data_IF_170800857797
#
_entry.id   IF_170800857797
#
_cell.length_a   1.000
_cell.length_b   1.000
_cell.length_c   1.000
_cell.angle_alpha   90.00
_cell.angle_beta   90.00
_cell.angle_gamma   90.00
#
_symmetry.space_group_name_H-M   'P 1'
#
loop_
_entity.id
_entity.type
_entity.pdbx_description
1 polymer ?
#
# COMPACT_ATOMS: atom_id res chain seq x y z
N UNK A 1 0.95 22.09 7.45
CA UNK A 1 -0.19 21.45 7.89
C UNK A 1 0.94 19.59 8.20
N UNK A 2 0.31 19.27 9.61
CA UNK A 2 0.77 18.10 10.04
C UNK A 2 -0.25 17.04 9.34
N UNK A 3 0.41 15.75 9.34
CA UNK A 3 -0.18 14.79 8.83
C UNK A 3 -1.10 14.41 9.97
N UNK A 4 -2.51 14.13 9.50
CA UNK A 4 -3.79 13.30 10.69
C UNK A 4 -2.95 11.92 11.32
N UNK A 5 -3.78 11.73 12.03
CA UNK A 5 -3.24 10.46 12.36
C UNK A 5 -3.39 9.01 11.67
N UNK A 6 -4.54 9.17 10.81
CA UNK A 6 -4.79 7.89 10.09
C UNK A 6 -4.06 8.46 8.97
N UNK A 7 -3.43 9.27 8.22
CA UNK A 7 -2.13 9.03 7.25
C UNK A 7 -1.36 8.78 7.67
N UNK A 8 -0.89 8.81 8.85
CA UNK A 8 0.57 8.05 9.59
C UNK A 8 0.44 6.51 9.66
N UNK A 9 -0.19 6.04 10.20
CA UNK A 9 -0.98 4.76 10.60
C UNK A 9 -1.22 3.69 9.25
N UNK A 10 -1.94 4.35 8.24
CA UNK A 10 -2.17 3.88 7.05
C UNK A 10 -1.14 2.78 6.50
N UNK A 11 -0.33 3.32 6.02
CA UNK A 11 1.01 2.37 5.77
C UNK A 11 1.62 1.19 6.50
N UNK A 12 1.83 1.53 7.71
CA UNK A 12 1.88 0.65 8.43
C UNK A 12 0.83 -0.70 8.73
N UNK A 13 -0.36 -0.19 8.63
CA UNK A 13 -1.16 -1.02 8.75
C UNK A 13 -1.13 -1.59 7.19
N UNK A 14 -1.64 -1.51 5.61
CA UNK A 14 -1.19 -2.38 5.19
C UNK A 14 -0.32 -3.42 5.13
N UNK A 15 0.98 -2.59 5.53
CA UNK A 15 2.02 -3.33 5.78
C UNK A 15 2.01 -4.64 6.91
N UNK A 16 1.53 -4.18 7.93
CA UNK A 16 1.04 -5.33 8.85
C UNK A 16 -0.36 -6.45 8.16
N UNK A 17 -0.99 -6.03 7.34
CA UNK A 17 -1.80 -6.78 6.64
C UNK A 17 -1.15 -8.00 5.49
N UNK A 18 -0.15 -7.21 4.92
CA UNK A 18 0.52 -8.19 4.22
C UNK A 18 1.43 -9.33 4.86
N UNK A 19 1.79 -9.04 5.94
CA UNK A 19 2.71 -9.67 6.75
C UNK A 19 1.87 -10.82 7.55
N UNK A 20 0.94 -10.65 8.09
CA UNK A 20 -0.54 -11.56 8.64
C UNK A 20 -0.73 -12.64 6.92
N UNK A 21 -1.04 -12.19 5.78
CA UNK A 21 -1.58 -12.90 4.80
C UNK A 21 -0.19 -13.41 4.84
N UNK A 22 0.76 -13.34 4.24
CA UNK A 22 2.27 -13.98 4.23
C UNK A 22 2.58 -14.75 5.20
N UNK A 23 2.81 -14.86 6.62
CA UNK A 23 2.32 -15.74 7.79
C UNK A 23 1.38 -16.79 7.37
N UNK A 24 -0.04 -16.45 7.52
CA UNK A 24 -0.83 -17.25 6.78
C UNK A 24 -0.62 -18.47 6.05
N UNK A 25 -0.07 -17.55 4.89
CA UNK A 25 0.57 -18.64 3.35
C UNK A 25 1.84 -19.47 4.05
N UNK A 26 2.49 -19.08 4.85
CA UNK A 26 3.64 -20.12 5.00
C UNK A 26 3.14 -20.72 5.98
N UNK A 27 2.50 -20.85 6.85
CA UNK A 27 2.09 -21.49 7.73
C UNK A 27 1.19 -22.96 7.48
N UNK A 28 0.73 -22.52 6.24
CA UNK A 28 -0.26 -23.54 5.33
C UNK A 28 0.93 -24.39 4.99
N UNK A 29 2.14 -23.39 3.99
CA UNK A 29 3.03 -24.23 3.36
C UNK A 29 3.51 -25.09 3.76
N UNK A 30 3.60 -24.87 5.48
CA UNK A 30 4.87 -25.70 6.36
C UNK A 30 3.53 -27.33 7.12
N UNK A 31 2.62 -26.73 7.05
CA UNK A 31 1.40 -27.98 7.64
C UNK A 31 1.59 -29.37 6.43
N UNK A 32 1.27 -28.76 4.94
CA UNK A 32 1.36 -29.06 3.44
C UNK A 32 2.74 -30.23 3.85
N UNK A 33 3.63 -29.13 3.63
CA UNK A 33 5.16 -30.08 3.83
C UNK A 33 5.47 -31.38 5.34
N UNK A 34 5.10 -30.63 5.93
CA UNK A 34 4.88 -32.05 7.05
C UNK A 34 4.03 -33.15 6.91
N UNK A 35 3.04 -32.65 6.50
CA UNK A 35 2.04 -34.08 5.79
C UNK A 35 2.59 -34.97 5.11
N UNK A 36 2.87 -34.31 4.19
CA UNK A 36 4.13 -34.97 2.74
C UNK A 36 5.22 -35.80 3.21
N UNK A 37 5.69 -35.20 4.20
CA UNK A 37 7.05 -35.50 4.65
C UNK A 37 6.54 -36.63 5.94
N UNK A 38 5.70 -36.81 6.65
CA UNK A 38 5.50 -37.78 7.47
C UNK A 38 4.83 -39.21 6.43
N UNK A 39 3.93 -39.05 5.65
CA UNK A 39 3.71 -39.88 4.86
C UNK A 39 4.58 -40.71 3.81
N UNK A 40 5.53 -39.78 3.28
CA UNK A 40 6.59 -40.59 2.85
C UNK A 40 7.88 -41.17 3.71
N UNK A 41 7.91 -40.95 5.13
CA UNK A 41 9.32 -41.74 5.37
C UNK A 41 9.06 -42.31 6.61
N UNK A 42 9.99 -43.36 6.72
CA UNK A 42 10.10 -44.63 7.69
C UNK A 42 10.64 -43.92 8.83
N UNK A 43 10.01 -44.39 10.32
CA UNK A 43 10.31 -44.08 11.35
C UNK A 43 11.71 -43.88 11.67
N UNK A 44 12.71 -42.97 11.34
CA UNK A 44 13.76 -43.11 11.81
C UNK A 44 14.28 -41.83 12.55
N UNK A 45 15.12 -41.88 13.24
CA UNK A 45 15.64 -40.73 14.41
C UNK A 45 15.90 -39.56 13.83
N UNK A 46 16.25 -39.14 12.86
CA UNK A 46 16.53 -38.38 11.81
C UNK A 46 15.34 -37.63 11.62
N UNK A 47 14.29 -38.48 11.34
CA UNK A 47 12.43 -37.86 10.53
C UNK A 47 12.18 -37.52 12.07
N UNK A 48 12.43 -38.29 13.12
CA UNK A 48 11.27 -37.51 14.64
C UNK A 48 12.60 -35.91 14.65
N UNK A 49 13.82 -35.48 14.75
CA UNK A 49 14.51 -34.16 14.80
C UNK A 49 13.98 -33.32 13.59
N UNK A 50 13.65 -33.95 12.36
CA UNK A 50 13.30 -32.77 11.43
C UNK A 50 11.88 -32.74 11.43
N UNK A 51 11.14 -33.17 12.22
CA UNK A 51 9.38 -33.28 12.45
C UNK A 51 9.29 -32.13 13.65
N UNK A 52 10.33 -32.29 14.61
CA UNK A 52 10.08 -31.55 15.92
C UNK A 52 10.45 -30.17 15.67
N UNK A 53 11.53 -29.68 14.50
CA UNK A 53 11.60 -28.62 13.66
C UNK A 53 10.64 -27.93 12.97
N UNK A 54 9.53 -28.71 12.30
CA UNK A 54 8.81 -28.47 11.83
C UNK A 54 7.19 -27.79 12.67
N UNK A 55 7.47 -28.58 13.86
CA UNK A 55 6.30 -28.20 14.84
C UNK A 55 7.18 -26.79 15.34
N UNK A 56 8.40 -26.84 15.85
CA UNK A 56 8.77 -25.26 16.16
C UNK A 56 8.62 -23.96 15.21
N UNK A 57 8.59 -23.98 14.23
CA UNK A 57 8.77 -23.50 12.87
C UNK A 57 6.86 -22.97 12.92
N UNK A 58 6.02 -23.67 12.90
CA UNK A 58 4.47 -23.88 13.11
C UNK A 58 4.14 -23.32 14.02
N UNK A 59 4.59 -23.39 15.59
CA UNK A 59 4.44 -22.94 16.54
C UNK A 59 4.83 -20.87 16.66
N UNK A 60 5.62 -20.92 16.39
CA UNK A 60 6.49 -19.67 16.01
C UNK A 60 5.34 -18.61 15.06
N UNK A 61 5.42 -19.35 13.79
CA UNK A 61 4.31 -18.96 13.09
C UNK A 61 2.66 -18.39 13.81
N UNK A 62 2.09 -19.31 14.29
CA UNK A 62 1.41 -18.92 14.90
C UNK A 62 1.07 -17.93 15.97
N UNK A 63 1.96 -18.08 16.37
CA UNK A 63 2.28 -17.02 17.36
C UNK A 63 2.52 -15.32 16.93
N UNK A 64 3.27 -15.51 15.54
CA UNK A 64 2.89 -13.89 14.83
C UNK A 64 1.77 -14.10 14.46
N UNK A 65 0.91 -14.89 13.51
CA UNK A 65 -0.70 -14.59 13.14
C UNK A 65 -1.24 -14.29 13.98
N UNK A 66 -1.16 -14.60 15.90
CA UNK A 66 -1.99 -14.31 16.81
C UNK A 66 -1.90 -12.62 17.25
N UNK A 67 -0.81 -12.76 17.09
CA UNK A 67 0.04 -11.45 17.70
C UNK A 67 -0.49 -9.73 16.38
N UNK A 68 -0.41 -10.20 14.98
CA UNK A 68 -0.80 -9.39 14.59
C UNK A 68 -2.10 -8.45 14.56
N UNK A 69 -2.79 -9.14 14.63
CA UNK A 69 -4.39 -8.67 15.03
C UNK A 69 -4.60 -7.80 16.24
N UNK A 70 -3.75 -8.25 17.41
CA UNK A 70 -3.74 -7.31 18.50
C UNK A 70 -3.13 -6.28 18.30
N UNK A 71 -2.13 -6.13 17.55
CA UNK A 71 -1.62 -4.82 17.42
C UNK A 71 -2.17 -3.91 15.97
N UNK A 72 -2.69 -4.26 15.24
CA UNK A 72 -3.79 -3.75 14.17
C UNK A 72 -4.95 -3.00 15.32
N UNK A 73 -5.44 -3.67 15.54
CA UNK A 73 -6.29 -3.25 17.15
C UNK A 73 -5.84 -1.73 17.67
N UNK A 74 -4.53 -2.22 17.94
CA UNK A 74 -4.48 -1.23 18.84
C UNK A 74 -3.45 0.12 18.11
N UNK A 75 -3.63 -0.01 16.94
CA UNK A 75 -3.47 0.71 15.84
C UNK A 75 -4.39 1.43 15.29
N UNK A 76 -5.49 0.48 15.18
CA UNK A 76 -6.95 1.60 14.83
C UNK A 76 -7.86 2.10 16.55
N UNK A 77 -7.50 1.69 16.88
CA UNK A 77 -8.61 1.84 18.64
C UNK A 77 -8.71 3.75 18.46
N UNK A 78 -7.51 4.27 18.23
CA UNK A 78 -7.61 5.50 18.67
C UNK A 78 -8.15 6.28 17.69
N UNK A 79 -8.02 5.84 16.29
CA UNK A 79 -8.58 6.29 15.07
C UNK A 79 -10.56 6.14 15.58
N UNK A 80 -10.38 5.07 15.66
CA UNK A 80 -11.94 4.56 15.59
C UNK A 80 -13.04 5.41 16.84
N UNK A 81 -11.99 5.86 18.02
CA UNK A 81 -12.93 6.51 19.01
C UNK A 81 -12.55 7.97 18.60
N UNK A 82 -11.53 8.30 18.01
CA UNK A 82 -11.73 9.84 17.67
C UNK A 82 -13.00 9.90 16.24
N UNK A 83 -12.94 9.02 15.16
CA UNK A 83 -13.92 8.68 15.20
C UNK A 83 -15.62 9.01 15.59
N UNK A 84 -15.28 8.20 16.45
CA UNK A 84 -16.89 8.12 17.36
C UNK A 84 -17.17 9.13 18.03
N UNK A 85 -16.52 10.37 18.21
CA UNK A 85 -16.72 11.21 18.86
C UNK A 85 -16.85 12.41 17.80
N UNK A 86 -16.30 12.41 16.75
CA UNK A 86 -16.11 13.80 15.81
C UNK A 86 -16.55 13.20 14.62
N UNK A 87 -16.97 12.35 13.95
CA UNK A 87 -17.20 11.75 12.57
C UNK A 87 -17.94 10.63 12.52
N UNK A 88 -17.54 10.06 11.31
CA UNK A 88 -18.64 8.63 11.10
C UNK A 88 -16.92 7.34 10.51
N UNK A 89 -17.55 6.32 11.31
CA UNK A 89 -16.73 4.96 10.77
C UNK A 89 -16.54 4.64 9.20
N UNK A 90 -18.29 5.11 8.77
CA UNK A 90 -18.58 5.14 7.64
C UNK A 90 -17.09 5.58 7.03
N UNK A 91 -16.76 6.63 6.89
CA UNK A 91 -15.85 8.04 6.46
C UNK A 91 -14.38 7.27 6.44
N UNK A 92 -14.29 6.74 7.83
CA UNK A 92 -12.94 6.01 8.05
C UNK A 92 -12.97 4.52 6.69
N UNK A 93 -14.08 3.66 6.38
CA UNK A 93 -13.71 2.50 5.39
C UNK A 93 -13.85 3.29 4.27
N UNK A 94 -14.67 4.73 3.99
CA UNK A 94 -14.43 4.98 2.45
C UNK A 94 -12.64 5.29 2.46
N UNK A 95 -12.27 6.15 3.21
CA UNK A 95 -10.98 6.70 3.48
C UNK A 95 -9.95 5.44 2.87
N UNK A 96 -10.54 4.01 3.26
CA UNK A 96 -9.35 3.10 3.10
C UNK A 96 -9.66 2.52 1.52
N UNK A 97 -10.74 2.43 0.91
CA UNK A 97 -10.79 2.30 -0.25
C UNK A 97 -11.05 3.14 -1.04
N UNK A 98 -10.90 4.84 -1.02
CA UNK A 98 -10.50 5.41 -1.54
C UNK A 98 -9.31 5.82 -1.98
N UNK A 99 -7.99 5.27 -1.14
CA UNK A 99 -6.73 5.37 -0.57
C UNK A 99 -6.20 4.23 -1.92
N UNK A 100 -7.43 3.01 -2.08
CA UNK A 100 -6.58 2.03 -2.62
C UNK A 100 -6.86 2.51 -4.18
N UNK A 101 -8.06 2.80 -4.35
CA UNK A 101 -8.66 3.11 -5.78
C UNK A 101 -7.75 4.53 -6.21
N UNK A 102 -7.38 5.44 -5.29
CA UNK A 102 -6.80 6.28 -5.84
C UNK A 102 -5.01 6.12 -6.33
N UNK A 103 -4.26 4.69 -5.80
CA UNK A 103 -2.97 4.48 -6.17
C UNK A 103 -3.40 3.95 -7.15
N UNK A 104 -4.45 3.10 -7.53
CA UNK A 104 -4.69 1.99 -8.23
C UNK A 104 -4.50 3.19 -9.55
N UNK A 105 -5.70 3.97 -9.65
CA UNK A 105 -5.47 4.72 -10.53
C UNK A 105 -4.63 5.73 -11.12
N UNK A 106 -3.19 6.07 -10.22
CA UNK A 106 -2.25 7.05 -10.23
C UNK A 106 -1.05 5.95 -11.01
N UNK A 107 -1.38 4.57 -11.13
CA UNK A 107 -0.13 3.50 -11.36
C UNK A 107 0.40 3.54 -12.44
N UNK A 108 1.55 3.78 -13.31
CA UNK A 108 2.00 3.62 -14.53
C UNK A 108 2.27 2.37 -14.62
N UNK A 109 2.11 1.98 -15.71
CA UNK A 109 2.28 0.40 -15.97
C UNK A 109 3.83 0.46 -16.67
N UNK A 110 4.70 -0.37 -16.02
CA UNK A 110 6.14 -0.60 -16.46
C UNK A 110 6.27 -0.61 -17.83
N UNK A 111 6.58 0.02 -19.14
CA UNK A 111 6.46 -1.07 -20.42
C UNK A 111 7.79 -2.57 -20.01
N UNK A 112 7.15 -3.94 -20.72
CA UNK A 112 7.57 -4.71 -20.78
C UNK A 112 8.00 -4.85 -21.87
N UNK A 113 9.65 -5.72 -21.94
CA UNK A 113 10.56 -5.26 -23.11
C UNK A 113 9.43 -6.03 -23.87
N UNK A 114 9.21 -5.76 -24.78
CA UNK A 114 9.09 -6.21 -26.49
C UNK A 114 10.25 -7.00 -26.90
N UNK A 115 9.99 -8.77 -26.90
CA UNK A 115 11.42 -9.22 -27.15
C UNK A 115 11.60 -9.04 -29.07
N UNK A 116 10.84 -8.33 -29.18
CA UNK A 116 11.44 -8.18 -30.88
C UNK A 116 11.22 -6.27 -31.16
N UNK A 117 12.74 -5.90 -30.70
CA UNK A 117 12.69 -4.36 -31.26
C UNK A 117 14.04 -4.82 -32.60
N UNK A 118 13.75 -4.11 -33.15
CA UNK A 118 15.23 -3.95 -34.43
C UNK A 118 16.16 -2.95 -34.04
N UNK A 119 17.56 -3.73 -34.00
CA UNK A 119 18.68 -3.11 -33.35
C UNK A 119 19.01 -1.93 -33.97
N UNK A 120 17.65 -1.03 -34.66
CA UNK A 120 18.20 0.51 -35.00
C UNK A 120 17.59 1.04 -33.79
N UNK A 121 15.93 0.75 -33.35
CA UNK A 121 15.87 1.12 -32.68
C UNK A 121 16.88 1.58 -30.94
N UNK A 122 17.56 1.02 -30.84
CA UNK A 122 18.23 0.43 -29.48
C UNK A 122 19.64 1.92 -29.74
N UNK A 123 19.77 2.73 -30.29
CA UNK A 123 20.83 3.61 -30.44
C UNK A 123 20.06 5.12 -30.50
N UNK A 124 18.69 4.96 -30.99
CA UNK A 124 17.82 5.93 -31.01
C UNK A 124 17.14 6.94 -29.65
N UNK A 125 16.46 5.92 -28.95
CA UNK A 125 15.93 5.84 -27.70
C UNK A 125 16.79 6.01 -26.61
N UNK A 126 16.48 6.78 -25.16
CA UNK A 126 16.76 6.67 -24.21
C UNK A 126 16.15 4.77 -23.44
N UNK A 127 17.28 4.36 -23.24
CA UNK A 127 17.14 2.84 -22.32
C UNK A 127 15.96 2.98 -21.65
N UNK A 128 15.14 2.19 -22.13
CA UNK A 128 13.72 1.27 -21.51
C UNK A 128 13.97 1.31 -19.95
N UNK A 129 15.21 0.70 -20.06
CA UNK A 129 15.98 0.99 -18.20
C UNK A 129 15.46 1.64 -17.16
N UNK A 130 16.16 3.09 -17.75
CA UNK A 130 15.80 4.53 -17.37
C UNK A 130 14.65 4.63 -17.07
N UNK A 131 13.77 5.08 -18.30
CA UNK A 131 12.28 5.23 -17.61
C UNK A 131 11.84 4.39 -17.05
N UNK A 132 11.37 2.69 -17.55
CA UNK A 132 11.29 1.89 -16.26
C UNK A 132 11.61 2.06 -14.60
N UNK A 133 12.83 2.73 -14.19
CA UNK A 133 13.30 2.96 -12.97
C UNK A 133 12.68 4.20 -12.48
N UNK A 134 12.41 5.06 -13.14
CA UNK A 134 11.27 6.49 -13.43
C UNK A 134 10.34 5.96 -12.61
N UNK A 135 9.45 5.32 -13.83
CA UNK A 135 7.81 4.82 -13.57
C UNK A 135 7.32 3.65 -11.80
N UNK A 136 8.93 3.38 -11.76
CA UNK A 136 8.87 2.28 -10.58
C UNK A 136 9.25 3.03 -9.38
N UNK A 137 10.08 4.57 -9.50
CA UNK A 137 10.25 5.29 -8.16
C UNK A 137 8.93 6.11 -7.44
N UNK A 138 8.42 6.52 -9.03
CA UNK A 138 7.31 7.18 -9.30
C UNK A 138 5.94 6.37 -8.59
N UNK A 139 6.11 5.15 -8.55
CA UNK A 139 4.60 4.02 -8.09
C UNK A 139 5.06 3.83 -6.68
N UNK A 140 5.96 3.82 -6.19
CA UNK A 140 6.84 3.57 -4.72
C UNK A 140 6.14 4.97 -4.14
N UNK A 141 6.47 6.54 -4.91
CA UNK A 141 5.75 7.41 -3.92
C UNK A 141 4.01 7.68 -4.08
N UNK A 142 3.53 6.97 -5.47
CA UNK A 142 2.16 6.66 -5.37
C UNK A 142 1.57 6.31 -4.36
N UNK A 143 2.34 4.34 -3.93
CA UNK A 143 2.42 3.52 -3.15
C UNK A 143 2.29 4.27 -1.26
N UNK A 144 2.45 5.25 -1.45
CA UNK A 144 2.63 6.25 0.06
C UNK A 144 2.05 7.12 0.09
N UNK A 145 0.69 7.49 -1.03
CA UNK A 145 -0.55 8.69 -0.68
C UNK A 145 -1.26 7.64 -0.11
N UNK A 146 -2.10 8.86 0.51
CA UNK A 146 -3.21 8.40 1.78
C UNK A 146 -4.38 9.32 1.21
N UNK A 147 -5.21 8.56 1.39
CA UNK A 147 -6.69 9.92 1.05
C UNK A 147 -7.07 9.67 2.58
N UNK A 148 -7.77 10.67 3.16
CA UNK A 148 -8.49 10.73 4.56
C UNK A 148 -10.06 11.59 4.11
N UNK A 149 -10.67 10.93 4.18
CA UNK A 149 -12.04 11.70 4.43
C UNK A 149 -13.14 11.44 5.91
N UNK A 150 -13.64 12.73 6.32
CA UNK A 150 -14.45 12.91 7.20
C UNK A 150 -15.39 13.74 6.84
N UNK A 151 -16.54 14.41 7.95
CA UNK A 151 -17.57 14.92 7.18
C UNK A 151 -17.84 16.81 7.37
N UNK A 152 -16.29 17.28 7.33
CA UNK A 152 -16.25 18.07 7.17
C UNK A 152 -14.74 18.54 5.62
N UNK A 153 -13.71 18.02 6.23
CA UNK A 153 -12.57 17.87 5.20
C UNK A 153 -12.32 16.66 4.39
N UNK A 154 -12.17 16.52 2.93
CA UNK A 154 -11.03 15.65 2.25
C UNK A 154 -10.05 16.22 2.65
N UNK A 155 -8.78 15.47 2.85
CA UNK A 155 -7.48 15.34 2.42
C UNK A 155 -6.93 14.26 1.58
N UNK A 156 -6.10 14.59 0.93
CA UNK A 156 -5.47 14.10 -0.45
C UNK A 156 -4.07 14.63 0.46
N UNK A 157 -3.00 13.28 0.74
CA UNK A 157 -1.86 13.09 0.84
C UNK A 157 -0.70 12.59 -0.01
N UNK A 158 -0.17 13.34 -1.41
CA UNK A 158 0.93 12.20 -1.91
C UNK A 158 2.29 12.51 -1.66
N UNK A 159 2.98 11.60 -1.29
CA UNK A 159 4.68 11.74 -1.28
C UNK A 159 5.17 12.29 -2.67
N UNK A 160 5.99 13.38 -2.41
CA UNK A 160 6.80 13.60 -3.69
C UNK A 160 7.96 12.83 -3.79
N UNK A 161 8.56 12.25 -4.90
CA UNK A 161 9.21 11.18 -5.56
C UNK A 161 10.46 12.17 -5.29
N UNK A 162 11.65 11.56 -4.87
CA UNK A 162 12.99 12.67 -4.95
C UNK A 162 13.89 12.41 -6.24
N UNK A 163 13.25 11.90 -7.33
CA UNK A 163 13.74 12.17 -8.30
C UNK A 163 13.19 12.87 -9.22
N UNK A 164 13.99 13.70 -10.11
CA UNK A 164 13.30 15.30 -10.85
C UNK A 164 12.27 14.46 -11.73
N UNK A 165 12.83 13.43 -13.01
CA UNK A 165 11.55 13.08 -13.66
C UNK A 165 10.63 12.53 -13.03
N UNK A 166 10.75 11.69 -11.70
CA UNK A 166 9.06 11.24 -11.37
C UNK A 166 8.74 12.62 -11.15
N UNK A 167 8.93 13.68 -10.80
CA UNK A 167 8.66 14.44 -10.06
C UNK A 167 7.73 15.48 -11.09
N UNK A 168 8.18 15.76 -12.57
CA UNK A 168 7.60 15.43 -13.14
C UNK A 168 6.39 15.31 -14.12
N UNK A 169 6.54 13.78 -13.90
CA UNK A 169 5.25 13.22 -13.95
C UNK A 169 4.26 13.24 -12.88
N UNK A 170 4.58 13.50 -11.89
CA UNK A 170 3.23 13.84 -10.67
C UNK A 170 2.77 15.13 -11.17
N UNK A 171 3.64 16.52 -11.64
CA UNK A 171 3.34 17.63 -11.86
C UNK A 171 2.11 17.33 -13.17
N UNK A 172 2.93 16.72 -14.35
CA UNK A 172 1.92 16.78 -15.46
C UNK A 172 0.39 15.75 -15.31
N UNK A 173 0.15 15.38 -13.97
CA UNK A 173 -1.00 14.91 -13.78
C UNK A 173 -1.68 15.52 -12.65
N UNK A 174 -1.22 16.50 -11.83
CA UNK A 174 -1.96 17.46 -11.08
C UNK A 174 -3.23 17.85 -10.94
N UNK A 175 -3.53 18.35 -12.04
CA UNK A 175 -4.93 18.47 -12.95
C UNK A 175 -6.16 17.40 -13.13
N UNK A 176 -5.54 16.42 -13.47
CA UNK A 176 -6.15 14.94 -13.94
C UNK A 176 -6.45 14.50 -12.43
N UNK A 177 -5.49 14.24 -11.31
CA UNK A 177 -5.44 14.12 -9.88
C UNK A 177 -6.54 14.59 -9.18
N UNK A 178 -6.69 16.29 -9.40
CA UNK A 178 -7.94 17.05 -9.15
C UNK A 178 -9.24 16.57 -9.81
N UNK A 179 -9.13 16.67 -10.77
CA UNK A 179 -10.90 16.26 -11.80
C UNK A 179 -11.16 15.02 -11.21
N UNK A 180 -10.56 14.43 -11.34
CA UNK A 180 -10.54 12.65 -10.50
C UNK A 180 -11.03 12.64 -9.02
N UNK A 181 -10.67 13.19 -8.36
CA UNK A 181 -10.61 13.57 -6.74
C UNK A 181 -12.19 13.79 -7.06
N UNK A 182 -11.96 15.57 -7.33
CA UNK A 182 -13.77 16.23 -7.70
C UNK A 182 -15.01 15.07 -7.83
N UNK A 183 -14.74 14.40 -9.15
CA UNK A 183 -15.49 13.46 -9.50
C UNK A 183 -16.10 12.75 -8.81
N UNK A 184 -15.01 11.97 -8.03
CA UNK A 184 -15.45 10.92 -7.01
C UNK A 184 -16.36 11.60 -5.43
N UNK A 185 -15.80 12.83 -5.34
CA UNK A 185 -16.40 13.46 -4.26
C UNK A 185 -16.90 14.85 -4.38
N UNK A 186 -18.29 14.89 -5.20
CA UNK A 186 -18.32 15.77 -5.60
C UNK A 186 -19.07 16.64 -4.34
N UNK A 187 -19.55 16.26 -2.94
CA UNK A 187 -20.03 16.66 -1.49
C UNK A 187 -18.96 17.59 -1.17
N UNK A 188 -17.42 17.72 -1.79
CA UNK A 188 -15.96 18.19 -1.75
C UNK A 188 -16.17 19.60 -2.59
N UNK A 189 -15.70 20.71 -2.01
CA UNK A 189 -15.23 21.85 -2.96
C UNK A 189 -13.44 21.74 -2.58
N UNK A 190 -13.12 21.01 -3.86
CA UNK A 190 -11.41 21.05 -4.21
C UNK A 190 -10.55 22.06 -4.47
N UNK A 191 -9.89 22.07 -3.38
CA UNK A 191 -8.76 23.55 -3.67
C UNK A 191 -7.75 23.00 -4.70
N UNK A 192 -6.58 23.78 -4.80
CA UNK A 192 -5.53 23.66 -5.59
C UNK A 192 -4.38 23.22 -4.95
N UNK A 193 -3.52 22.45 -5.02
CA UNK A 193 -2.49 21.66 -4.54
C UNK A 193 -1.99 22.69 -3.91
N UNK A 194 -1.13 22.10 -2.60
CA UNK A 194 -0.48 22.87 -1.48
C UNK A 194 0.95 21.79 -1.49
N UNK A 195 2.14 22.36 -2.03
CA UNK A 195 3.04 21.30 -2.00
C UNK A 195 4.14 21.92 -0.20
N UNK A 196 4.34 21.14 0.23
CA UNK A 196 4.98 21.34 1.74
C UNK A 196 5.86 20.47 1.85
N UNK A 197 7.01 20.66 2.45
CA UNK A 197 7.97 19.75 2.38
C UNK A 197 7.98 19.09 1.23
N UNK A 198 7.97 17.42 1.63
CA UNK A 198 8.01 16.47 0.81
C UNK A 198 6.75 15.50 0.28
N UNK A 199 6.17 16.34 0.46
CA UNK A 199 4.26 15.96 0.36
C UNK A 199 4.04 17.24 -0.35
N UNK A 200 2.84 16.52 -1.10
CA UNK A 200 1.76 17.50 -1.88
C UNK A 200 0.79 17.07 -1.31
N UNK A 201 -0.51 18.03 -1.08
CA UNK A 201 -1.65 18.37 -0.18
C UNK A 201 -2.70 18.46 -1.76
N UNK A 202 -3.64 18.20 -1.43
CA UNK A 202 -5.35 18.30 -1.89
C UNK A 202 -6.11 18.35 -0.80
N UNK A 203 -6.07 19.72 -0.71
CA UNK A 203 -7.80 19.72 0.24
C UNK A 203 -8.86 19.90 0.06
N UNK A 204 -9.99 19.13 0.08
CA UNK A 204 -11.55 19.28 -0.29
C UNK A 204 -12.30 20.03 1.14
N UNK A 205 -12.95 20.70 1.40
CA UNK A 205 -14.42 21.16 2.10
C UNK A 205 -15.43 20.84 1.77
N UNK A 206 -16.31 20.64 3.03
CA UNK A 206 -17.49 19.82 2.23
C UNK A 206 -18.74 21.02 2.18
N UNK A 207 -19.25 21.27 0.93
CA UNK A 207 -20.14 22.11 0.69
C UNK A 207 -21.70 21.99 1.40
N UNK A 208 -21.50 23.44 1.95
CA UNK A 208 -22.86 23.67 2.96
C UNK A 208 -24.11 23.28 1.95
#
# INVERSE_FOLDING_TARGET
>A
MKKSYFIKIYNPLLFLDMLFLLACIFTLLLLFVQERFINSTNNSVLTNGINELFWQCITISTYIIRMIPFIVLGLLLPECVRRLKSDSLINLGISFVGTLRFRRFLKQSESTPTENVPLVQLITERPKTAENKTISRFNRAIDKSVLELTNEELRLFIKVPKEVQAQKILKEHEEQIKEHVASLYPSYLISNFERKKFGLWLIGTRRN
#
